data_IF_043713696317
#
_entry.id   IF_043713696317
#
_cell.length_a   1.000
_cell.length_b   1.000
_cell.length_c   1.000
_cell.angle_alpha   90.00
_cell.angle_beta   90.00
_cell.angle_gamma   90.00
#
_symmetry.space_group_name_H-M   'P 1'
#
loop_
_entity.id
_entity.type
_entity.pdbx_description
1 polymer ?
#
# COMPACT_ATOMS: atom_id res chain seq x y z
N UNK A 1 23.14 52.21 7.36
CA UNK A 1 21.49 52.00 6.82
C UNK A 1 22.19 51.06 5.69
N UNK A 2 22.46 49.25 5.66
CA UNK A 2 22.34 48.48 4.77
C UNK A 2 21.26 46.98 5.14
N UNK A 3 20.35 47.22 6.02
CA UNK A 3 19.90 46.15 6.44
C UNK A 3 18.27 46.27 5.81
N UNK A 4 17.66 47.55 5.32
CA UNK A 4 16.70 47.18 4.65
C UNK A 4 16.62 47.00 3.51
N UNK A 5 17.45 46.91 2.79
CA UNK A 5 17.68 46.99 0.98
C UNK A 5 17.50 45.11 0.69
N UNK A 6 17.75 44.07 2.25
CA UNK A 6 17.67 42.95 1.65
C UNK A 6 16.30 42.24 2.19
N UNK A 7 15.46 42.97 3.21
CA UNK A 7 14.39 43.20 3.67
C UNK A 7 13.25 42.87 2.79
N UNK A 8 13.45 44.07 1.64
CA UNK A 8 12.79 44.02 0.75
C UNK A 8 12.81 43.14 -0.14
N UNK A 9 13.80 42.61 -0.71
CA UNK A 9 14.04 41.49 -2.18
C UNK A 9 13.38 40.41 -1.69
N UNK A 10 13.39 39.85 0.23
CA UNK A 10 12.65 38.45 0.45
C UNK A 10 11.06 38.55 0.60
N UNK A 11 10.65 39.60 0.85
CA UNK A 11 8.73 39.87 0.36
C UNK A 11 8.78 39.63 -1.25
N UNK A 12 9.32 40.52 -1.93
CA UNK A 12 9.27 40.44 -3.41
C UNK A 12 9.51 38.84 -4.36
N UNK A 13 10.25 38.02 -3.66
CA UNK A 13 10.55 36.33 -4.06
C UNK A 13 9.30 35.70 -3.60
N UNK A 14 8.74 36.12 -2.40
CA UNK A 14 7.55 35.51 -1.65
C UNK A 14 6.49 35.66 -2.61
N UNK A 15 5.86 36.44 -3.30
CA UNK A 15 4.78 37.08 -4.18
C UNK A 15 4.59 36.10 -5.62
N UNK A 16 5.99 35.76 -6.00
CA UNK A 16 5.83 35.34 -7.27
C UNK A 16 5.71 33.60 -7.38
N UNK A 17 5.76 32.56 -6.07
CA UNK A 17 5.72 31.31 -5.74
C UNK A 17 4.01 30.95 -6.08
N UNK A 18 3.09 32.11 -5.81
CA UNK A 18 1.53 32.03 -5.79
C UNK A 18 0.71 32.77 -7.65
N UNK A 19 1.77 32.33 -8.03
CA UNK A 19 0.88 32.84 -9.92
C UNK A 19 1.29 32.19 -10.32
N UNK A 20 1.29 30.71 -10.57
CA UNK A 20 1.56 29.66 -11.76
C UNK A 20 -0.11 28.70 -11.34
N UNK A 21 -1.17 29.49 -11.04
CA UNK A 21 -2.30 28.79 -11.27
C UNK A 21 -2.88 29.57 -12.22
N UNK A 22 -2.77 30.03 -13.00
CA UNK A 22 -3.52 30.70 -14.14
C UNK A 22 -3.55 29.60 -15.17
N UNK A 23 -4.84 28.42 -14.43
CA UNK A 23 -5.42 27.87 -16.14
C UNK A 23 -5.61 28.37 -17.07
N UNK A 24 -5.32 28.81 -17.92
CA UNK A 24 -5.32 29.55 -19.26
C UNK A 24 -6.55 28.17 -19.83
N UNK A 25 -7.93 28.80 -20.02
CA UNK A 25 -8.98 27.98 -21.00
C UNK A 25 -8.35 28.18 -22.13
N UNK A 26 -7.61 27.51 -22.64
CA UNK A 26 -7.40 28.16 -24.03
C UNK A 26 -8.09 26.07 -24.75
N UNK A 27 -8.52 26.03 -25.30
CA UNK A 27 -9.55 25.12 -26.65
C UNK A 27 -7.82 24.08 -26.84
N UNK A 28 -7.91 23.15 -26.26
CA UNK A 28 -7.73 22.06 -26.93
C UNK A 28 -9.23 20.60 -26.96
N UNK A 29 -9.72 20.41 -27.50
CA UNK A 29 -10.48 18.85 -26.63
C UNK A 29 -9.98 18.51 -25.96
N UNK A 30 -10.86 18.32 -24.59
CA UNK A 30 -10.75 16.98 -23.55
C UNK A 30 -10.26 15.63 -25.10
N UNK A 31 -9.22 15.31 -24.46
CA UNK A 31 -8.66 14.16 -25.00
C UNK A 31 -9.78 13.17 -23.91
N UNK A 32 -10.38 12.89 -24.69
CA UNK A 32 -11.16 11.41 -23.12
C UNK A 32 -10.27 11.05 -22.53
N UNK A 33 -10.21 10.76 -20.97
CA UNK A 33 -9.30 10.41 -20.55
C UNK A 33 -9.34 8.66 -20.89
N UNK A 34 -8.29 8.15 -21.56
CA UNK A 34 -8.41 6.74 -22.34
C UNK A 34 -8.76 6.03 -21.12
N UNK A 35 -9.58 5.36 -21.09
CA UNK A 35 -10.67 4.75 -19.42
C UNK A 35 -9.19 3.16 -19.59
N UNK A 36 -8.83 3.21 -18.60
CA UNK A 36 -7.63 2.13 -18.38
C UNK A 36 -8.20 1.14 -19.09
N UNK A 37 -7.48 0.26 -20.17
CA UNK A 37 -7.50 -0.82 -20.65
C UNK A 37 -7.43 -1.45 -19.07
N UNK A 38 -8.81 -2.75 -18.86
CA UNK A 38 -8.72 -3.43 -18.20
C UNK A 38 -7.62 -4.40 -17.85
N UNK A 39 -6.78 -3.99 -16.76
CA UNK A 39 -5.63 -5.19 -16.41
C UNK A 39 -6.46 -5.46 -15.76
N UNK A 40 -7.35 -5.65 -14.30
CA UNK A 40 -7.99 -5.40 -13.52
C UNK A 40 -8.10 -7.06 -13.60
N UNK A 41 -8.71 -8.23 -14.48
CA UNK A 41 -9.16 -9.16 -13.62
C UNK A 41 -8.07 -10.46 -13.14
N UNK A 42 -7.08 -10.62 -14.10
CA UNK A 42 -5.78 -11.15 -13.74
C UNK A 42 -4.95 -11.08 -12.65
N UNK A 43 -4.54 -9.70 -12.63
CA UNK A 43 -4.06 -9.67 -11.66
C UNK A 43 -4.57 -9.44 -10.14
N UNK A 44 -5.90 -9.26 -10.44
CA UNK A 44 -6.35 -9.31 -9.16
C UNK A 44 -6.99 -10.76 -8.67
N UNK A 45 -6.59 -12.09 -9.98
CA UNK A 45 -6.80 -13.34 -9.08
C UNK A 45 -5.45 -14.09 -8.50
N UNK A 46 -4.09 -13.65 -9.54
CA UNK A 46 -3.13 -14.05 -8.14
C UNK A 46 -3.06 -13.37 -7.18
N UNK A 47 -3.18 -12.02 -6.87
CA UNK A 47 -3.10 -11.47 -5.76
C UNK A 47 -4.51 -11.97 -4.75
N UNK A 48 -5.23 -12.51 -5.11
CA UNK A 48 -6.50 -13.22 -4.61
C UNK A 48 -6.34 -14.54 -3.74
N UNK A 49 -5.41 -15.22 -4.98
CA UNK A 49 -4.74 -16.43 -4.84
C UNK A 49 -3.62 -16.81 -3.58
N UNK A 50 -2.70 -15.90 -3.52
CA UNK A 50 -1.65 -15.54 -2.46
C UNK A 50 -2.12 -15.00 -1.20
N UNK A 51 -3.68 -13.76 -1.11
CA UNK A 51 -4.26 -13.72 0.23
C UNK A 51 -4.79 -15.34 0.37
N UNK A 52 -5.23 -16.43 -0.27
CA UNK A 52 -5.81 -17.58 0.25
C UNK A 52 -4.48 -18.46 1.26
N UNK A 53 -3.17 -18.41 0.11
CA UNK A 53 -2.68 -19.07 0.67
C UNK A 53 -1.52 -18.48 2.14
N UNK A 54 -2.42 -17.10 1.89
CA UNK A 54 -1.70 -16.42 3.51
C UNK A 54 -2.53 -16.70 4.84
N UNK A 55 -3.94 -16.70 4.65
CA UNK A 55 -4.69 -17.46 5.10
C UNK A 55 -4.34 -18.76 5.80
N UNK A 56 -4.17 -19.67 4.95
CA UNK A 56 -3.83 -20.75 5.34
C UNK A 56 -2.95 -20.75 5.60
N UNK A 57 -1.81 -19.74 6.02
CA UNK A 57 -0.59 -20.32 6.44
C UNK A 57 -0.38 -19.81 8.23
N UNK A 58 -1.49 -18.92 8.31
CA UNK A 58 -2.08 -18.11 9.78
C UNK A 58 -3.09 -19.16 10.17
N UNK A 59 -3.84 -20.11 9.65
CA UNK A 59 -4.84 -20.73 9.88
C UNK A 59 -3.72 -22.49 10.39
N UNK A 60 -2.59 -22.65 10.21
CA UNK A 60 -1.72 -23.76 10.40
C UNK A 60 -1.16 -23.65 11.70
N UNK A 61 -1.23 -22.38 12.05
CA UNK A 61 -0.29 -21.65 13.45
C UNK A 61 0.88 -22.28 13.36
N UNK A 62 1.58 -22.36 12.40
CA UNK A 62 2.61 -22.58 12.17
C UNK A 62 3.38 -21.22 11.71
N UNK A 63 4.65 -20.81 12.48
CA UNK A 63 5.21 -19.52 12.14
C UNK A 63 6.16 -19.85 11.12
N UNK A 64 6.87 -21.30 10.91
CA UNK A 64 7.36 -21.51 10.07
C UNK A 64 6.60 -21.43 8.50
N UNK A 65 5.65 -21.56 8.35
CA UNK A 65 4.28 -21.58 7.27
C UNK A 65 4.92 -20.21 7.16
N UNK A 66 4.25 -19.09 7.98
CA UNK A 66 3.96 -17.69 8.08
C UNK A 66 5.20 -17.25 7.41
N UNK A 67 6.48 -17.36 8.14
CA UNK A 67 7.36 -16.99 7.27
C UNK A 67 7.80 -17.52 6.08
N UNK A 68 7.26 -18.20 5.34
CA UNK A 68 7.41 -18.11 3.83
C UNK A 68 6.29 -17.53 3.01
N UNK A 69 5.25 -16.85 3.81
CA UNK A 69 4.20 -16.14 3.17
C UNK A 69 4.68 -14.68 2.99
N UNK A 70 5.49 -14.01 4.53
CA UNK A 70 5.89 -12.87 4.37
C UNK A 70 7.41 -12.51 3.49
N UNK A 71 7.43 -11.20 2.92
CA UNK A 71 8.38 -10.66 2.78
C UNK A 71 9.76 -10.56 3.80
N UNK A 72 10.92 -10.45 3.08
CA UNK A 72 12.02 -10.84 3.94
C UNK A 72 12.48 -9.41 4.85
N UNK A 73 12.42 -8.59 4.04
CA UNK A 73 11.89 -7.40 5.11
C UNK A 73 10.94 -7.53 6.18
N UNK A 74 9.80 -8.37 5.83
CA UNK A 74 8.73 -8.37 7.11
C UNK A 74 9.56 -9.18 7.93
N UNK A 75 10.21 -10.28 7.41
CA UNK A 75 10.51 -11.41 8.60
C UNK A 75 11.53 -10.98 9.42
N UNK A 76 12.49 -9.58 8.59
CA UNK A 76 13.87 -9.32 9.84
C UNK A 76 12.77 -8.15 10.56
N UNK A 77 11.91 -7.78 10.76
CA UNK A 77 11.26 -6.86 11.44
C UNK A 77 10.33 -7.71 12.51
N UNK A 78 9.12 -8.61 11.98
CA UNK A 78 8.07 -8.80 12.69
C UNK A 78 8.80 -10.81 13.34
N UNK A 79 9.89 -11.23 12.56
CA UNK A 79 9.66 -12.51 12.53
C UNK A 79 10.40 -13.27 13.54
N UNK A 80 10.63 -12.45 15.25
CA UNK A 80 11.08 -12.62 15.84
C UNK A 80 9.54 -12.99 17.04
N UNK A 81 8.66 -11.80 16.90
CA UNK A 81 7.49 -11.76 17.14
C UNK A 81 6.41 -12.67 17.06
N UNK A 82 6.66 -13.47 15.77
CA UNK A 82 5.63 -14.19 15.63
C UNK A 82 5.05 -15.23 16.46
N UNK A 83 6.32 -16.03 17.40
CA UNK A 83 5.93 -17.27 18.25
C UNK A 83 4.86 -16.81 19.51
N UNK A 84 5.27 -15.40 19.67
CA UNK A 84 4.43 -14.93 21.07
C UNK A 84 3.13 -14.30 20.12
N UNK A 85 2.75 -14.06 19.18
CA UNK A 85 2.01 -14.04 18.42
C UNK A 85 0.90 -14.96 17.44
N UNK A 86 1.52 -15.83 17.75
CA UNK A 86 0.67 -16.90 17.53
C UNK A 86 -0.98 -17.05 17.90
N UNK A 87 -1.34 -16.82 19.14
CA UNK A 87 -2.74 -16.69 19.66
C UNK A 87 -3.39 -16.41 18.97
N UNK A 88 -2.84 -15.33 17.47
CA UNK A 88 -4.11 -14.19 17.19
C UNK A 88 -3.94 -14.50 15.44
N UNK A 89 -3.02 -15.53 15.39
CA UNK A 89 -3.10 -15.84 14.18
C UNK A 89 -4.87 -16.36 13.39
N UNK A 90 -5.61 -17.04 14.35
CA UNK A 90 -6.73 -17.46 13.56
C UNK A 90 -7.60 -16.31 13.70
N UNK A 91 -7.56 -15.52 14.47
CA UNK A 91 -8.49 -14.09 14.62
C UNK A 91 -7.76 -13.13 13.16
N UNK A 92 -6.57 -13.12 12.94
CA UNK A 92 -6.20 -12.39 11.61
C UNK A 92 -6.35 -13.59 10.33
N UNK A 93 -5.85 -14.49 9.99
CA UNK A 93 -6.57 -15.30 8.79
C UNK A 93 -8.40 -15.43 8.43
N UNK A 94 -9.38 -15.20 10.31
CA UNK A 94 -10.54 -14.75 9.28
C UNK A 94 -10.71 -13.61 9.44
N UNK A 95 -10.45 -12.45 9.93
CA UNK A 95 -10.44 -10.94 9.37
C UNK A 95 -10.14 -10.80 7.83
N UNK A 96 -8.53 -11.36 7.60
CA UNK A 96 -8.06 -11.34 6.24
C UNK A 96 -9.17 -11.65 5.11
N UNK A 97 -9.84 -13.28 5.55
CA UNK A 97 -11.40 -13.47 4.84
C UNK A 97 -11.97 -12.48 4.14
N UNK A 98 -12.54 -11.24 5.09
CA UNK A 98 -13.50 -10.45 4.93
C UNK A 98 -12.54 -8.86 4.87
N UNK A 99 -11.15 -9.11 4.15
CA UNK A 99 -10.78 -7.89 3.38
C UNK A 99 -11.33 -6.74 2.31
N UNK A 100 -10.86 -5.83 3.01
CA UNK A 100 -11.58 -4.43 1.74
C UNK A 100 -10.79 -4.10 1.24
N UNK A 101 -10.48 -4.10 -0.67
CA UNK A 101 -9.45 -3.41 -0.94
C UNK A 101 -9.43 -1.94 -0.62
N UNK A 102 -8.29 -1.40 -0.29
CA UNK A 102 -8.17 0.47 -0.16
C UNK A 102 -7.51 0.67 -0.98
N UNK A 103 -5.62 0.22 -1.57
CA UNK A 103 -5.27 0.50 -2.42
C UNK A 103 -4.68 -0.57 -3.22
N UNK A 104 -4.48 -0.10 -4.92
CA UNK A 104 -3.92 -1.20 -5.69
C UNK A 104 -3.55 -0.62 -6.39
N UNK A 105 -1.97 -1.15 -6.83
CA UNK A 105 -1.26 -0.91 -7.88
C UNK A 105 -0.86 -2.43 -8.88
N UNK A 106 0.19 -2.18 -9.52
CA UNK A 106 0.90 -3.18 -10.51
C UNK A 106 1.98 -4.32 -9.06
N UNK A 107 2.31 -3.61 -8.28
CA UNK A 107 3.28 -4.14 -7.40
C UNK A 107 2.97 -4.21 -6.13
N UNK A 108 1.93 -3.42 -5.24
CA UNK A 108 1.55 -3.33 -4.17
C UNK A 108 0.09 -2.88 -4.16
N UNK A 109 -0.56 -3.58 -3.51
CA UNK A 109 -1.32 -3.84 -2.48
C UNK A 109 -1.93 -3.70 -1.20
N UNK A 110 -3.27 -2.88 -0.54
CA UNK A 110 -3.40 -2.34 0.21
C UNK A 110 -4.94 -3.23 0.96
N UNK A 111 -4.69 -3.83 1.82
CA UNK A 111 -6.27 -4.06 2.35
C UNK A 111 -6.46 -3.65 3.82
N UNK A 112 -7.92 -3.10 3.94
CA UNK A 112 -8.46 -2.62 5.54
C UNK A 112 -8.78 -4.63 5.93
N UNK A 113 -8.38 -5.09 6.82
CA UNK A 113 -9.10 -5.84 7.89
C UNK A 113 -10.06 -5.31 9.34
N UNK A 114 -10.75 -6.12 9.87
CA UNK A 114 -11.21 -5.87 11.51
C UNK A 114 -10.83 -6.58 12.25
N UNK A 115 -10.06 -6.50 13.20
CA UNK A 115 -9.94 -7.77 14.34
C UNK A 115 -9.98 -7.06 15.31
N UNK A 116 -10.90 -7.64 15.89
CA UNK A 116 -11.77 -7.32 17.66
C UNK A 116 -12.42 -5.78 17.45
N UNK A 117 -12.98 -5.44 16.53
CA UNK A 117 -13.81 -4.42 16.05
C UNK A 117 -13.37 -3.01 15.97
N UNK A 118 -11.89 -3.29 15.30
CA UNK A 118 -10.77 -2.46 15.02
C UNK A 118 -9.89 -2.72 13.55
N UNK A 119 -10.12 -1.45 12.34
CA UNK A 119 -9.78 -1.65 11.56
C UNK A 119 -8.21 -1.43 11.78
N UNK A 120 -7.70 -2.52 10.80
CA UNK A 120 -5.97 -2.37 10.56
C UNK A 120 -5.91 -2.27 9.47
N UNK A 121 -4.59 -2.02 8.69
CA UNK A 121 -3.76 -2.44 7.08
C UNK A 121 -3.03 -3.06 7.00
N UNK A 122 -3.48 -4.31 6.20
CA UNK A 122 -2.63 -5.18 5.86
C UNK A 122 -1.86 -5.08 4.33
N UNK A 123 -0.77 -4.99 3.89
CA UNK A 123 0.00 -4.93 2.53
C UNK A 123 0.88 -5.96 2.26
N UNK A 124 0.60 -6.38 1.05
CA UNK A 124 0.88 -7.07 0.29
C UNK A 124 2.03 -6.56 -1.11
N UNK A 125 3.16 -6.68 -1.57
CA UNK A 125 3.94 -6.64 -2.45
C UNK A 125 4.74 -7.39 -2.81
N UNK A 126 4.25 -7.58 -4.28
CA UNK A 126 4.90 -8.46 -5.53
C UNK A 126 7.02 -8.24 -5.39
N UNK A 127 6.80 -9.90 -4.66
CA UNK A 127 8.68 -9.36 -4.68
C UNK A 127 9.46 -9.43 -5.70
N UNK A 128 9.47 -10.08 -7.06
CA UNK A 128 10.10 -10.61 -8.00
C UNK A 128 9.39 -10.67 -9.18
N UNK A 129 10.17 -10.77 -10.25
CA UNK A 129 9.56 -11.00 -12.07
C UNK A 129 8.60 -11.39 -12.22
N UNK A 130 8.75 -12.88 -10.87
CA UNK A 130 7.80 -14.07 -11.18
C UNK A 130 6.75 -13.95 -10.41
N UNK A 131 6.39 -12.59 -10.21
CA UNK A 131 4.88 -12.06 -9.94
C UNK A 131 4.51 -12.37 -8.26
N UNK A 132 5.57 -13.62 -7.43
CA UNK A 132 5.32 -14.14 -6.09
C UNK A 132 4.84 -12.45 -5.15
N UNK A 133 3.29 -12.66 -5.24
CA UNK A 133 3.06 -11.65 -4.30
C UNK A 133 3.11 -12.37 -1.93
N UNK A 134 4.00 -11.09 -1.33
CA UNK A 134 4.24 -11.67 0.04
C UNK A 134 3.68 -10.30 0.84
N UNK A 135 3.26 -10.86 1.73
CA UNK A 135 2.84 -9.80 3.06
C UNK A 135 4.05 -9.11 3.70
N UNK A 136 3.72 -7.47 3.59
CA UNK A 136 4.82 -6.81 3.94
C UNK A 136 4.39 -6.06 5.07
N UNK A 137 3.44 -5.91 5.11
CA UNK A 137 2.82 -5.46 6.83
C UNK A 137 1.62 -6.01 7.02
N UNK A 138 1.59 -6.35 8.40
CA UNK A 138 0.52 -6.54 9.29
C UNK A 138 0.58 -6.76 10.72
#
# INVERSE_FOLDING_TARGET
MKSIRYLLVGIFLAFMSDSFTSCKKDSSNPVEPVSPKPIETEIINDLEDDALKTIAAFNSGSVEEVKKIISESANAIYGNDLESAKPKFASFAEALKNKKLVAYSDMYAEYEITVEGKSYFVAFSKQNEAGEWKLIRF
#
